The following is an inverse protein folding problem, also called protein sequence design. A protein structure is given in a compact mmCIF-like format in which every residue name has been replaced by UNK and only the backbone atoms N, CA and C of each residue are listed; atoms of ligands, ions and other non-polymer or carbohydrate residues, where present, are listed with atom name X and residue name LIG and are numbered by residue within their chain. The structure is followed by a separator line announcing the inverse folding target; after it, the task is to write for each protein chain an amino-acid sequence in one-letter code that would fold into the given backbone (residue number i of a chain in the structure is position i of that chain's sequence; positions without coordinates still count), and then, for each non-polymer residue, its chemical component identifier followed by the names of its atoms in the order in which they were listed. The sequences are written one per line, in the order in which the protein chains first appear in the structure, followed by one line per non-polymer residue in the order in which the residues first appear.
data_IF_983487073585
#
_entry.id   IF_983487073585
#
_cell.length_a   1.000
_cell.length_b   1.000
_cell.length_c   1.000
_cell.angle_alpha   90.00
_cell.angle_beta   90.00
_cell.angle_gamma   90.00
#
_symmetry.space_group_name_H-M   'P 1'
#
loop_
_entity.id
_entity.type
_entity.pdbx_description
1 polymer ?
#
# COMPACT_ATOMS: atom_id res chain seq x y z
N UNK A 1 8.57 1.56 20.87
CA UNK A 1 10.58 2.11 20.43
C UNK A 1 10.50 1.02 19.58
N UNK A 2 11.71 0.91 18.72
CA UNK A 2 11.85 0.50 17.66
C UNK A 2 12.03 -1.21 17.85
N UNK A 3 12.96 -1.24 18.73
CA UNK A 3 13.13 -2.81 19.42
C UNK A 3 12.06 -3.42 20.07
N UNK A 4 11.42 -2.60 20.99
CA UNK A 4 10.07 -3.29 21.21
C UNK A 4 8.94 -3.58 20.09
N UNK A 5 9.04 -2.86 18.77
CA UNK A 5 8.00 -3.28 17.50
C UNK A 5 8.65 -4.26 16.89
N UNK A 6 10.31 -4.18 16.55
CA UNK A 6 10.98 -5.65 16.14
C UNK A 6 10.71 -6.43 16.81
N UNK A 7 10.01 -6.64 18.41
CA UNK A 7 10.12 -8.13 19.17
C UNK A 7 8.82 -8.12 18.97
N UNK A 8 7.70 -7.54 18.78
CA UNK A 8 6.26 -7.72 18.72
C UNK A 8 6.31 -8.68 17.26
N UNK A 9 7.15 -8.02 16.36
CA UNK A 9 7.16 -8.44 14.76
C UNK A 9 7.44 -9.87 14.83
N UNK A 10 8.78 -10.25 15.43
CA UNK A 10 9.26 -11.25 15.59
C UNK A 10 8.28 -12.23 16.39
N UNK A 11 7.95 -12.14 17.21
CA UNK A 11 6.99 -12.54 18.47
C UNK A 11 5.40 -12.81 17.27
N UNK A 12 5.33 -11.94 16.66
CA UNK A 12 3.86 -12.44 15.79
C UNK A 12 4.61 -13.86 14.85
N UNK A 13 5.68 -13.18 14.30
CA UNK A 13 5.72 -13.81 13.50
C UNK A 13 6.09 -15.98 13.67
N UNK A 14 6.80 -15.48 14.81
CA UNK A 14 6.88 -17.12 15.36
C UNK A 14 5.30 -17.49 16.06
N UNK A 15 4.57 -16.96 16.54
CA UNK A 15 3.10 -17.26 17.41
C UNK A 15 2.28 -17.38 15.90
N UNK A 16 2.46 -17.21 15.37
CA UNK A 16 1.78 -17.16 13.83
C UNK A 16 1.93 -17.52 12.79
N UNK A 17 3.61 -18.13 12.80
CA UNK A 17 4.13 -18.77 11.40
C UNK A 17 3.47 -19.94 11.18
N UNK A 18 2.98 -21.03 12.01
CA UNK A 18 2.54 -22.24 11.74
C UNK A 18 1.30 -21.89 10.41
N UNK A 19 0.71 -20.48 11.06
CA UNK A 19 -1.02 -19.88 10.75
C UNK A 19 -0.46 -19.38 9.75
N UNK A 20 0.33 -19.69 8.26
CA UNK A 20 0.28 -18.83 7.58
C UNK A 20 -0.59 -17.78 7.01
N UNK A 21 -1.71 -17.97 7.00
CA UNK A 21 -2.85 -17.15 6.80
C UNK A 21 -3.46 -16.27 8.15
N UNK A 22 -2.45 -16.41 9.01
CA UNK A 22 -2.30 -15.40 10.12
C UNK A 22 -2.55 -14.41 10.30
N UNK A 23 -1.66 -13.69 9.33
CA UNK A 23 -1.42 -12.29 9.16
C UNK A 23 -2.53 -11.42 8.63
N UNK A 24 -2.76 -10.70 9.29
CA UNK A 24 -4.15 -9.61 8.80
C UNK A 24 -3.78 -8.33 8.02
N UNK A 25 -4.89 -7.71 7.11
CA UNK A 25 -4.45 -6.83 7.06
C UNK A 25 -3.90 -5.30 7.50
N UNK A 26 -4.62 -5.64 9.10
CA UNK A 26 -3.77 -4.22 9.86
C UNK A 26 -2.28 -4.61 10.19
N UNK A 27 -1.74 -5.71 10.14
CA UNK A 27 -0.49 -5.78 10.01
C UNK A 27 0.30 -5.04 8.79
N UNK A 28 -0.19 -5.29 7.18
CA UNK A 28 0.20 -4.56 6.79
C UNK A 28 0.12 -2.83 6.62
N UNK A 29 -0.85 -2.00 7.46
CA UNK A 29 -0.55 -0.55 7.85
C UNK A 29 0.00 -0.52 8.94
N UNK A 30 0.42 -1.82 9.66
CA UNK A 30 1.37 -1.37 10.95
C UNK A 30 2.86 -1.29 10.56
N UNK A 31 3.08 -2.59 9.29
CA UNK A 31 4.42 -2.48 8.39
C UNK A 31 4.41 -1.16 7.34
N UNK A 32 3.47 -0.59 6.58
CA UNK A 32 3.39 0.66 6.07
C UNK A 32 4.01 1.98 6.74
N UNK A 33 3.32 1.98 7.69
CA UNK A 33 3.16 2.89 8.44
C UNK A 33 4.48 3.46 9.02
N UNK A 34 5.93 2.49 8.85
CA UNK A 34 6.73 2.37 9.05
C UNK A 34 7.98 3.06 7.89
N UNK A 35 7.48 3.19 6.88
CA UNK A 35 7.76 4.09 5.64
C UNK A 35 7.27 5.65 5.73
N UNK A 36 6.69 6.18 6.55
CA UNK A 36 6.13 7.31 6.14
C UNK A 36 7.45 8.50 6.46
N UNK A 37 7.05 9.28 5.61
CA UNK A 37 8.28 10.47 4.91
C UNK A 37 9.42 9.36 4.43
N UNK A 38 9.67 8.46 4.06
CA UNK A 38 10.81 7.68 3.42
C UNK A 38 10.47 8.39 1.69
N UNK A 39 11.43 8.69 1.44
CA UNK A 39 11.68 9.73 -0.15
C UNK A 39 11.69 8.59 -1.29
N UNK A 40 11.14 9.40 -2.01
CA UNK A 40 10.61 8.44 -3.40
C UNK A 40 12.04 8.61 -3.90
N UNK A 41 11.80 7.14 -4.75
CA UNK A 41 13.73 7.15 -5.37
C UNK A 41 13.06 6.28 -6.81
N UNK A 42 13.36 6.61 -8.08
CA UNK A 42 12.93 5.67 -8.69
C UNK A 42 13.29 4.06 -8.64
N UNK A 43 13.21 3.14 -8.88
CA UNK A 43 13.18 1.69 -8.40
C UNK A 43 13.78 1.30 -7.04
N UNK A 44 13.39 2.79 -6.36
CA UNK A 44 13.60 2.52 -4.95
C UNK A 44 12.70 1.30 -3.76
N UNK A 45 13.33 0.21 -3.23
CA UNK A 45 12.07 -0.70 -2.47
C UNK A 45 13.32 -0.69 -1.19
N UNK A 46 13.96 0.76 -0.54
CA UNK A 46 14.37 0.78 0.54
C UNK A 46 14.02 1.38 1.45
N UNK A 47 13.68 1.81 2.95
CA UNK A 47 13.68 2.85 3.77
C UNK A 47 14.51 3.90 3.58
N UNK A 48 15.34 4.13 2.52
CA UNK A 48 16.51 4.91 1.80
C UNK A 48 15.92 5.30 0.76
N UNK A 49 15.34 4.81 0.08
CA UNK A 49 14.41 4.98 -1.03
C UNK A 49 13.27 4.42 -1.93
N UNK A 50 12.12 4.71 -2.44
CA UNK A 50 11.19 3.75 -2.32
C UNK A 50 10.52 4.35 -4.04
N UNK A 51 10.11 3.39 -4.63
CA UNK A 51 8.54 3.64 -5.57
C UNK A 51 7.38 3.43 -4.89
N UNK A 52 6.32 3.79 -6.08
CA UNK A 52 5.00 3.25 -5.89
C UNK A 52 5.05 1.85 -5.24
N UNK A 53 4.89 1.28 -6.36
CA UNK A 53 5.12 -0.13 -6.40
C UNK A 53 6.02 -1.00 -5.24
N UNK A 54 7.44 -0.89 -5.36
CA UNK A 54 8.12 -1.24 -4.30
C UNK A 54 7.92 -0.87 -3.10
N UNK A 55 6.72 0.21 -2.54
CA UNK A 55 6.45 0.58 -1.02
C UNK A 55 5.38 -0.57 -0.98
N UNK A 56 4.56 -1.10 -1.65
CA UNK A 56 3.18 -1.98 -1.63
C UNK A 56 3.76 -3.64 -1.45
N UNK A 57 5.10 -3.23 -2.43
CA UNK A 57 5.85 -4.50 -2.50
C UNK A 57 6.05 -5.03 -1.37
N UNK A 58 7.10 -4.38 -0.95
CA UNK A 58 7.91 -4.33 0.46
C UNK A 58 6.95 -4.77 1.72
N UNK A 59 6.06 -3.98 1.79
CA UNK A 59 5.03 -4.14 2.83
C UNK A 59 4.26 -5.61 2.84
N UNK A 60 3.96 -5.86 1.65
CA UNK A 60 2.99 -7.20 1.62
C UNK A 60 4.61 -8.24 1.77
N UNK A 61 5.04 -8.17 1.55
CA UNK A 61 6.66 -9.02 1.54
C UNK A 61 7.11 -9.90 3.11
N UNK A 62 7.25 -8.62 3.90
CA UNK A 62 7.54 -8.63 5.12
C UNK A 62 6.51 -9.36 5.54
N UNK A 63 5.35 -8.87 5.01
CA UNK A 63 4.28 -9.89 5.89
C UNK A 63 3.99 -11.05 5.15
N UNK A 64 4.96 -11.68 4.27
CA UNK A 64 5.24 -12.57 3.43
C UNK A 64 3.88 -13.23 2.64
N UNK A 65 3.62 -12.36 2.02
CA UNK A 65 2.62 -12.12 0.64
C UNK A 65 3.54 -11.50 -0.18
N UNK A 66 3.16 -12.36 -1.27
CA UNK A 66 4.31 -12.03 -2.54
C UNK A 66 3.11 -10.95 -3.91
N UNK A 67 3.73 -9.63 -4.23
CA UNK A 67 3.33 -8.76 -4.97
C UNK A 67 4.31 -8.95 -5.74
N UNK A 68 3.96 -8.69 -7.57
CA UNK A 68 4.68 -8.22 -8.27
C UNK A 68 5.34 -6.71 -8.22
N UNK A 69 6.23 -6.50 -9.01
CA UNK A 69 7.35 -5.70 -8.90
C UNK A 69 6.72 -4.21 -9.38
N UNK A 70 5.92 -4.46 -10.43
CA UNK A 70 5.22 -3.47 -11.27
C UNK A 70 3.86 -2.95 -10.87
N UNK A 71 2.96 -1.54 -10.70
CA UNK A 71 2.09 -1.84 -10.76
C UNK A 71 0.80 -2.33 -11.16
N UNK A 72 1.38 -2.27 -12.64
CA UNK A 72 0.60 -2.86 -13.73
C UNK A 72 0.11 -4.42 -13.34
N UNK A 73 1.57 -5.13 -13.03
CA UNK A 73 0.84 -6.53 -12.79
C UNK A 73 0.87 -6.85 -11.69
N UNK A 74 0.79 -5.80 -10.43
CA UNK A 74 0.82 -5.88 -9.39
C UNK A 74 -1.60 -6.19 -9.55
N UNK A 75 -1.28 -4.80 -9.72
CA UNK A 75 -3.72 -5.07 -10.51
C UNK A 75 -4.17 -5.91 -11.25
N UNK A 76 -2.93 -7.02 -11.58
CA UNK A 76 -3.47 -8.33 -11.98
C UNK A 76 -4.11 -8.99 -10.80
N UNK A 77 -3.31 -8.98 -9.87
CA UNK A 77 -3.62 -9.95 -8.34
C UNK A 77 -5.22 -9.29 -8.01
N UNK A 78 -5.43 -10.98 -7.05
CA UNK A 78 -6.68 -10.27 -6.21
C UNK A 78 -7.58 -10.06 -6.77
N UNK A 79 -8.67 -9.61 -6.08
CA UNK A 79 -9.85 -9.55 -6.54
C UNK A 79 -10.55 -8.46 -6.88
N UNK A 80 -10.88 -7.91 -7.86
CA UNK A 80 -11.73 -6.44 -8.03
C UNK A 80 -12.91 -6.00 -7.08
N UNK A 81 -12.51 -4.70 -6.52
CA UNK A 81 -14.04 -4.66 -5.89
C UNK A 81 -14.72 -3.70 -6.53
N UNK A 82 -15.69 -3.64 -6.60
CA UNK A 82 -17.01 -3.02 -7.01
C UNK A 82 -17.08 -1.35 -7.20
N UNK A 83 -16.61 -0.90 -5.28
CA UNK A 83 -17.04 0.03 -4.89
C UNK A 83 -15.77 0.30 -3.61
N UNK A 84 -15.19 1.92 -3.41
CA UNK A 84 -14.14 2.51 -2.68
C UNK A 84 -15.30 1.75 -1.48
N UNK A 85 -16.53 1.79 -0.91
CA UNK A 85 -16.55 1.18 0.33
C UNK A 85 -16.74 0.00 0.36
N UNK A 86 -16.60 -1.09 -0.70
CA UNK A 86 -15.93 -2.10 0.11
C UNK A 86 -14.26 -2.51 0.32
N UNK A 87 -13.68 -1.59 -0.05
CA UNK A 87 -12.53 -1.33 0.40
C UNK A 87 -12.35 -1.61 1.67
N UNK A 88 -10.95 -1.97 2.68
CA UNK A 88 -10.48 -2.58 3.46
C UNK A 88 -9.22 -1.85 3.87
N UNK A 89 -8.40 -1.59 5.08
CA UNK A 89 -7.34 -1.67 5.37
C UNK A 89 -6.35 -2.07 5.07
N UNK A 90 -4.91 -1.80 4.09
CA UNK A 90 -4.20 -3.05 3.65
C UNK A 90 -4.94 -3.25 2.24
N UNK A 91 -6.26 -3.25 1.50
CA UNK A 91 -5.85 -3.32 0.08
C UNK A 91 -5.53 -2.47 -1.04
N UNK A 92 -5.25 -2.67 -1.98
CA UNK A 92 -4.51 -1.69 -2.88
C UNK A 92 -5.15 -1.02 -3.81
N UNK A 93 -4.63 0.16 -3.92
CA UNK A 93 -5.97 1.04 -4.98
C UNK A 93 -4.25 1.32 -5.86
N UNK A 94 -5.31 1.05 -7.90
CA UNK A 94 -4.50 1.13 -8.51
C UNK A 94 -5.16 2.92 -9.16
N UNK A 95 -3.95 3.49 -9.86
CA UNK A 95 -4.52 4.52 -10.77
C UNK A 95 -3.94 4.66 -11.97
N UNK A 96 -4.48 4.64 -13.00
CA UNK A 96 -3.86 5.02 -14.17
C UNK A 96 -3.56 6.27 -14.70
N UNK A 97 -2.74 6.72 -15.88
CA UNK A 97 -2.67 8.09 -16.51
C UNK A 97 -3.79 8.22 -17.44
N UNK A 98 -3.35 8.99 -18.31
CA UNK A 98 -4.12 9.97 -19.61
C UNK A 98 -4.72 8.59 -20.56
N UNK A 99 -3.81 7.72 -21.04
CA UNK A 99 -3.62 6.95 -21.50
C UNK A 99 -4.70 5.56 -20.93
N UNK A 100 -4.44 5.36 -19.74
CA UNK A 100 -5.28 4.27 -19.13
C UNK A 100 -4.00 3.32 -18.84
N UNK A 101 -2.99 3.63 -18.70
CA UNK A 101 -1.94 2.63 -18.01
C UNK A 101 -1.58 2.67 -16.67
N UNK A 102 -1.73 1.40 -16.27
CA UNK A 102 -1.55 2.14 -14.55
C UNK A 102 0.06 1.92 -14.24
N UNK A 103 0.10 3.62 -13.26
CA UNK A 103 1.39 3.65 -13.21
C UNK A 103 1.57 4.49 -11.63
N UNK A 104 0.46 4.04 -10.76
CA UNK A 104 0.72 4.07 -9.68
C UNK A 104 0.02 3.66 -8.26
N UNK A 105 0.16 3.37 -7.40
CA UNK A 105 -0.65 2.13 -6.77
C UNK A 105 -0.36 2.62 -4.96
N UNK A 106 -1.30 2.13 -3.91
CA UNK A 106 -1.32 2.72 -2.68
C UNK A 106 -2.29 2.16 -1.59
N UNK A 107 -2.02 2.08 -0.67
CA UNK A 107 -2.41 1.11 0.40
C UNK A 107 -3.57 1.84 0.97
N UNK A 108 -4.84 1.18 0.72
CA UNK A 108 -5.79 1.54 1.60
C UNK A 108 -5.91 1.66 2.86
N UNK A 109 -6.54 3.09 3.70
CA UNK A 109 -6.29 2.73 5.16
C UNK A 109 -7.90 3.05 5.72
N UNK A 110 -8.31 3.08 6.78
CA UNK A 110 -9.37 3.49 7.28
C UNK A 110 -9.69 4.90 6.96
N UNK A 111 -11.45 5.40 7.27
CA UNK A 111 -11.81 6.79 6.82
C UNK A 111 -11.78 7.17 5.56
N UNK A 112 -11.64 6.45 4.60
CA UNK A 112 -11.06 7.02 3.06
C UNK A 112 -9.71 7.30 3.41
N UNK A 113 -8.74 6.97 3.56
CA UNK A 113 -7.56 7.75 3.43
C UNK A 113 -6.62 6.58 3.00
N UNK A 114 -5.56 6.85 2.20
CA UNK A 114 -4.76 6.33 1.78
C UNK A 114 -2.97 6.44 1.51
N UNK A 115 -2.56 5.04 2.07
CA UNK A 115 -1.04 5.65 2.24
C UNK A 115 -0.45 5.08 1.08
N UNK A 116 0.75 6.39 0.35
CA UNK A 116 1.37 5.43 -0.82
C UNK A 116 2.56 6.90 -1.13
N UNK A 117 3.33 6.71 -2.25
CA UNK A 117 4.29 7.29 -2.53
C UNK A 117 4.32 8.75 -3.37
N UNK A 118 4.57 9.90 -3.44
CA UNK A 118 4.13 11.05 -4.14
C UNK A 118 5.28 11.75 -3.49
N UNK A 119 6.55 12.14 -3.84
CA UNK A 119 7.25 12.72 -3.54
C UNK A 119 8.02 12.00 -2.10
N UNK A 120 7.25 11.27 -1.60
CA UNK A 120 7.56 10.14 -0.13
C UNK A 120 6.78 9.61 0.07
N UNK A 121 7.08 8.99 1.02
CA UNK A 121 5.45 8.30 1.43
C UNK A 121 5.14 8.86 2.25
N UNK A 122 3.70 9.27 2.44
CA UNK A 122 2.44 9.95 2.54
C UNK A 122 1.25 9.34 2.72
N UNK A 123 0.54 9.72 3.99
CA UNK A 123 -1.04 9.95 3.93
C UNK A 123 -2.46 10.99 3.35
N UNK A 124 -2.92 10.66 2.47
CA UNK A 124 -3.84 11.46 1.75
C UNK A 124 -4.91 11.04 1.80
N UNK A 125 -6.32 11.86 1.29
CA UNK A 125 -7.31 11.40 1.32
C UNK A 125 -7.65 10.14 -0.17
N UNK A 126 -8.59 9.74 -0.02
CA UNK A 126 -9.00 9.18 -1.49
C UNK A 126 -10.32 9.13 -1.41
N UNK A 127 -10.58 9.39 -2.69
CA UNK A 127 -12.40 9.05 -2.84
C UNK A 127 -12.54 8.30 -4.58
N UNK A 128 -14.23 8.13 -4.78
CA UNK A 128 -14.31 7.25 -6.35
C UNK A 128 -13.44 8.08 -7.36
N UNK A 129 -13.31 9.19 -7.68
CA UNK A 129 -12.01 9.84 -8.36
C UNK A 129 -10.91 9.53 -8.19
N UNK A 130 -10.52 9.31 -6.96
CA UNK A 130 -8.66 9.14 -6.83
C UNK A 130 -8.28 9.74 -5.78
N UNK A 131 -6.91 9.80 -5.27
CA UNK A 131 -6.23 10.38 -4.50
C UNK A 131 -6.43 12.13 -4.22
N UNK A 132 -6.89 12.51 -3.25
CA UNK A 132 -7.17 14.20 -3.16
C UNK A 132 -5.77 14.39 -2.25
N UNK A 133 -4.81 14.87 -2.68
CA UNK A 133 -3.87 15.50 -2.13
C UNK A 133 -4.34 17.15 -1.19
N UNK A 134 -4.68 17.04 0.15
CA UNK A 134 -4.81 18.01 1.25
C UNK A 134 -3.89 19.28 0.98
N UNK A 135 -2.56 19.03 0.51
CA UNK A 135 -1.49 19.85 0.85
C UNK A 135 -1.83 20.90 -0.64
N UNK A 136 -1.94 19.92 -1.76
CA UNK A 136 -2.42 20.74 -3.27
C UNK A 136 -3.87 21.36 -3.28
N UNK A 137 -4.69 20.65 -2.46
CA UNK A 137 -6.26 20.74 -2.60
C UNK A 137 -6.99 20.57 -3.83
N UNK A 138 -6.01 19.09 -4.44
CA UNK A 138 -6.83 19.01 -6.09
C UNK A 138 -6.73 17.52 -5.93
N UNK A 139 -7.45 16.65 -6.91
CA UNK A 139 -7.02 15.35 -6.94
C UNK A 139 -5.47 15.37 -7.63
N UNK A 140 -5.21 14.33 -7.56
CA UNK A 140 -3.37 14.30 -8.31
C UNK A 140 -3.26 12.84 -8.81
N UNK A 141 -4.12 12.10 -8.65
CA UNK A 141 -4.27 10.20 -9.61
C UNK A 141 -5.62 9.93 -9.19
N UNK A 142 -5.71 9.55 -10.55
CA UNK A 142 -7.11 9.08 -11.12
C UNK A 142 -7.47 7.43 -10.85
N UNK A 143 -8.33 7.41 -9.92
CA UNK A 143 -8.73 5.96 -9.39
C UNK A 143 -9.22 4.96 -10.67
N UNK A 144 -8.42 3.79 -10.69
CA UNK A 144 -8.94 2.76 -11.70
C UNK A 144 -9.81 1.66 -11.07
N UNK A 145 -8.75 0.91 -10.05
CA UNK A 145 -9.37 0.03 -9.50
C UNK A 145 -8.94 -0.59 -8.44
N UNK A 146 -9.97 -0.83 -7.51
CA UNK A 146 -9.07 -1.65 -6.03
C UNK A 146 -9.04 -2.56 -6.31
N UNK A 147 -8.32 -3.39 -5.43
CA UNK A 147 -8.32 -4.98 -5.43
C UNK A 147 -7.68 -5.49 -4.18
N UNK A 148 -8.38 -6.45 -3.73
CA UNK A 148 -8.14 -7.03 -2.50
C UNK A 148 -7.31 -8.49 -2.52
N UNK A 149 -6.12 -8.49 -2.47
CA UNK A 149 -5.23 -9.02 -2.60
C UNK A 149 -5.46 -10.04 -1.41
N UNK A 150 -5.81 -9.98 -0.18
CA UNK A 150 -5.48 -10.85 0.82
C UNK A 150 -7.22 -10.88 1.45
#
# INVERSE_FOLDING_TARGET
SSVRFSDQLNHKFEGEYDNASGRTKSDLIITASLYINTPQTSGGRTPFGIDAAGFTQAVYRINGYKLDREAAAQAKQGEALSFIEESEPGDLAFFDDQDGVINHVGMMMQDNYIIHVDGKVRIDRIDHSGIFSTELQKHTHKLRVIKKII
#
